data_IF_243812189325
#
_entry.id   IF_243812189325
#
_cell.length_a   1.000
_cell.length_b   1.000
_cell.length_c   1.000
_cell.angle_alpha   90.00
_cell.angle_beta   90.00
_cell.angle_gamma   90.00
#
_symmetry.space_group_name_H-M   'P 1'
#
loop_
_entity.id
_entity.type
_entity.pdbx_description
1 polymer ?
#
# COMPACT_ATOMS: atom_id res chain seq x y z
N UNK A 1 -11.10 19.99 -7.54
CA UNK A 1 -10.40 18.48 -7.30
C UNK A 1 -11.30 17.53 -8.11
N UNK A 2 -11.23 17.38 -9.30
CA UNK A 2 -11.77 15.85 -9.62
C UNK A 2 -10.90 14.79 -8.94
N UNK A 3 -12.12 13.94 -8.97
CA UNK A 3 -11.59 12.47 -8.41
C UNK A 3 -12.01 11.18 -9.59
N UNK A 4 -11.69 10.40 -9.65
CA UNK A 4 -11.39 9.18 -10.17
C UNK A 4 -10.49 8.10 -9.67
N UNK A 5 -11.87 7.04 -9.87
CA UNK A 5 -11.09 5.70 -9.89
C UNK A 5 -10.38 4.70 -11.26
N UNK A 6 -9.30 3.86 -10.51
CA UNK A 6 -8.72 2.98 -11.53
C UNK A 6 -8.94 1.64 -10.66
N UNK A 7 -9.21 0.64 -11.49
CA UNK A 7 -8.86 -0.82 -10.81
C UNK A 7 -7.60 -1.34 -11.71
N UNK A 8 -6.48 -1.64 -10.89
CA UNK A 8 -5.36 -2.19 -10.93
C UNK A 8 -5.41 -3.62 -12.13
N UNK A 9 -6.54 -4.07 -12.34
CA UNK A 9 -6.40 -5.46 -12.66
C UNK A 9 -7.24 -5.50 -13.86
N UNK A 10 -8.06 -3.91 -14.32
CA UNK A 10 -8.61 -4.03 -15.29
C UNK A 10 -8.32 -2.51 -16.20
N UNK A 11 -6.92 -2.21 -16.08
CA UNK A 11 -6.35 -0.79 -16.53
C UNK A 11 -6.25 -1.36 -18.48
N UNK A 12 -7.14 -0.10 -18.79
CA UNK A 12 -6.40 -0.28 -20.12
C UNK A 12 -5.32 0.43 -20.71
N UNK A 13 -4.92 -0.21 -21.38
CA UNK A 13 -3.07 0.22 -22.24
C UNK A 13 -3.64 1.67 -22.97
N UNK A 14 -4.49 1.99 -23.20
CA UNK A 14 -5.01 3.25 -24.31
C UNK A 14 -5.04 4.61 -22.84
N UNK A 15 -5.55 4.53 -21.70
CA UNK A 15 -6.03 5.38 -20.71
C UNK A 15 -4.75 6.02 -20.37
N UNK A 16 -5.16 7.35 -20.04
CA UNK A 16 -3.72 7.83 -19.98
C UNK A 16 -3.35 8.05 -17.76
N UNK A 17 -2.55 8.29 -17.85
CA UNK A 17 -2.18 7.88 -16.42
C UNK A 17 -2.43 8.79 -15.48
N UNK A 18 -2.49 8.81 -14.39
CA UNK A 18 -2.56 9.72 -13.33
C UNK A 18 -1.50 10.31 -12.74
N UNK A 19 -1.13 11.98 -13.89
CA UNK A 19 -0.15 12.72 -13.02
C UNK A 19 0.31 13.08 -11.58
N UNK A 20 -0.97 13.54 -11.13
CA UNK A 20 -0.94 14.77 -10.51
C UNK A 20 -0.64 13.82 -8.99
N UNK A 21 -2.32 13.89 -7.83
CA UNK A 21 -2.37 12.83 -6.68
C UNK A 21 -2.72 11.24 -7.12
N UNK A 22 -2.37 10.26 -6.76
CA UNK A 22 -2.59 8.60 -6.81
C UNK A 22 -2.82 8.61 -5.33
N UNK A 23 -3.44 7.76 -4.76
CA UNK A 23 -3.86 7.00 -3.60
C UNK A 23 -3.93 5.64 -4.31
N UNK A 24 -2.96 4.67 -3.97
CA UNK A 24 -3.14 3.18 -3.83
C UNK A 24 -4.27 2.79 -2.82
N UNK A 25 -4.61 2.09 -3.18
CA UNK A 25 -5.76 1.67 -1.77
C UNK A 25 -5.59 -0.17 -1.65
N UNK A 26 -5.30 -0.56 -0.56
CA UNK A 26 -5.00 -2.28 -0.35
C UNK A 26 -5.46 -2.31 0.78
N UNK A 27 -6.57 -1.92 1.65
CA UNK A 27 -7.39 -2.29 3.16
C UNK A 27 -6.90 -3.38 3.11
N UNK A 28 -7.43 -4.75 2.69
CA UNK A 28 -7.00 -5.47 3.55
C UNK A 28 -5.87 -6.76 1.87
N UNK A 29 -4.56 -6.41 2.84
CA UNK A 29 -4.25 -6.02 4.02
C UNK A 29 -3.07 -4.78 3.54
N UNK A 30 -2.57 -4.76 3.04
CA UNK A 30 -1.37 -3.99 2.35
C UNK A 30 -0.85 -3.19 2.93
N UNK A 31 -1.81 -1.74 2.84
CA UNK A 31 -1.12 -0.71 3.97
C UNK A 31 -2.35 -0.32 5.16
N UNK A 32 -3.50 -1.23 5.28
CA UNK A 32 -3.58 -1.23 7.14
C UNK A 32 -2.06 -1.73 7.28
N UNK A 33 -1.82 -2.78 7.20
CA UNK A 33 -0.21 -3.61 7.86
C UNK A 33 0.63 -3.07 7.67
N UNK A 34 0.70 -1.53 6.80
CA UNK A 34 1.69 -0.53 6.51
C UNK A 34 1.57 0.63 7.41
N UNK A 35 0.17 0.86 7.75
CA UNK A 35 0.06 1.67 8.79
C UNK A 35 0.53 0.99 10.28
N UNK A 36 -0.13 0.12 10.74
CA UNK A 36 0.62 -0.36 11.73
C UNK A 36 1.59 -0.76 12.20
N UNK A 37 2.39 -1.02 11.37
CA UNK A 37 3.66 -0.82 11.21
C UNK A 37 4.88 0.46 11.56
N UNK A 38 4.35 1.19 10.82
CA UNK A 38 4.71 2.49 11.21
C UNK A 38 4.04 2.91 12.54
N UNK A 39 2.72 3.14 12.96
CA UNK A 39 2.48 3.04 14.61
C UNK A 39 3.30 2.52 15.61
N UNK A 40 3.69 1.09 14.89
CA UNK A 40 4.76 0.62 16.00
C UNK A 40 6.23 0.50 15.88
N UNK A 41 6.45 1.95 15.08
CA UNK A 41 7.43 2.48 15.10
C UNK A 41 8.70 2.27 13.80
N UNK A 42 8.04 1.59 12.89
CA UNK A 42 9.28 1.63 12.01
C UNK A 42 9.64 2.46 11.68
N UNK A 43 11.03 3.48 11.26
CA UNK A 43 11.27 4.34 9.95
C UNK A 43 10.92 4.67 9.23
N UNK A 44 11.10 3.66 8.04
CA UNK A 44 10.69 4.16 6.97
C UNK A 44 10.01 1.83 6.06
N UNK A 45 9.08 2.24 5.40
CA UNK A 45 8.77 0.94 4.45
C UNK A 45 9.43 1.49 3.30
N UNK A 46 10.07 -0.29 3.04
CA UNK A 46 10.46 -0.23 1.70
C UNK A 46 9.61 -0.92 1.04
N UNK A 47 8.59 -1.16 -0.26
CA UNK A 47 7.82 -1.26 -1.21
C UNK A 47 9.07 -2.48 -1.90
N UNK A 48 9.04 -3.30 -1.77
CA UNK A 48 10.00 -4.26 -2.91
C UNK A 48 9.12 -5.45 -3.74
N UNK A 49 9.23 -5.60 -5.23
CA UNK A 49 8.09 -6.64 -6.11
C UNK A 49 7.84 -7.99 -5.56
N UNK A 50 9.25 -8.84 -5.37
CA UNK A 50 9.68 -9.98 -5.37
C UNK A 50 10.09 -10.34 -3.80
N UNK A 51 9.49 -11.34 -3.81
CA UNK A 51 11.12 -11.89 -2.56
C UNK A 51 11.87 -11.69 -2.44
N UNK A 52 12.36 -12.23 -3.81
CA UNK A 52 14.01 -12.32 -4.09
C UNK A 52 14.60 -11.24 -3.80
N UNK A 53 13.82 -9.79 -4.39
CA UNK A 53 14.19 -8.43 -4.22
C UNK A 53 14.09 -8.16 -2.57
N UNK A 54 13.06 -8.76 -1.48
CA UNK A 54 13.20 -8.50 -0.26
C UNK A 54 14.44 -9.04 0.14
N UNK A 55 14.83 -10.05 -0.04
CA UNK A 55 15.93 -11.00 0.71
C UNK A 55 17.81 -9.93 -0.09
N UNK A 56 17.57 -9.74 -0.82
CA UNK A 56 18.53 -8.84 -1.50
C UNK A 56 18.78 -7.55 -0.45
N UNK A 57 17.56 -6.86 -0.28
CA UNK A 57 17.74 -5.53 0.15
C UNK A 57 17.72 -5.84 1.59
N UNK A 58 17.57 -6.73 2.24
CA UNK A 58 17.78 -7.38 3.84
C UNK A 58 19.11 -7.39 4.05
N UNK A 59 19.76 -7.90 2.84
CA UNK A 59 21.34 -7.66 2.89
C UNK A 59 22.00 -6.81 3.14
N UNK A 60 21.28 -5.85 2.61
CA UNK A 60 21.96 -4.85 2.54
C UNK A 60 21.72 -3.38 3.60
N UNK A 61 20.70 -4.17 4.09
CA UNK A 61 20.34 -3.01 5.04
C UNK A 61 19.84 -4.43 6.28
N UNK A 62 20.89 -4.69 7.02
CA UNK A 62 20.90 -5.89 8.46
C UNK A 62 20.01 -5.68 9.60
N UNK A 63 19.28 -4.36 10.01
CA UNK A 63 18.50 -3.84 10.60
C UNK A 63 17.43 -4.26 9.76
N UNK A 64 17.03 -4.11 9.13
CA UNK A 64 15.69 -4.03 8.38
C UNK A 64 14.88 -5.46 8.84
N UNK A 65 13.34 -4.88 9.38
CA UNK A 65 12.81 -6.72 8.90
C UNK A 65 11.54 -6.71 7.91
N UNK A 66 11.65 -7.49 7.70
CA UNK A 66 10.62 -7.88 6.47
C UNK A 66 9.03 -8.35 6.86
N UNK A 67 8.22 -8.10 5.83
CA UNK A 67 6.62 -8.52 6.27
C UNK A 67 5.77 -8.31 5.01
N UNK A 68 5.08 -9.49 4.41
CA UNK A 68 4.75 -9.34 3.31
C UNK A 68 3.83 -10.67 3.14
N UNK A 69 3.07 -10.95 1.99
CA UNK A 69 2.28 -11.99 1.80
C UNK A 69 2.34 -13.11 0.34
N UNK A 70 2.05 -14.07 0.27
CA UNK A 70 1.87 -14.69 -1.48
C UNK A 70 0.84 -14.40 -1.71
N UNK A 71 0.11 -14.59 -3.32
CA UNK A 71 -0.77 -14.45 -3.49
C UNK A 71 -1.74 -15.69 -2.52
N UNK A 72 -2.93 -15.30 -2.45
CA UNK A 72 -4.06 -15.87 -1.10
C UNK A 72 -4.23 -15.36 0.46
N UNK A 73 -2.92 -14.75 0.41
CA UNK A 73 -2.78 -14.06 1.88
C UNK A 73 -1.77 -14.71 2.97
N UNK A 74 -1.19 -15.79 2.43
CA UNK A 74 -0.11 -16.82 3.33
C UNK A 74 1.47 -15.89 3.22
N UNK A 75 1.34 -15.74 4.47
CA UNK A 75 2.85 -15.23 5.10
C UNK A 75 4.20 -15.79 4.28
N UNK A 76 4.70 -15.25 4.10
CA UNK A 76 5.87 -15.61 3.39
C UNK A 76 7.33 -16.41 4.03
N UNK A 77 7.00 -17.42 3.73
CA UNK A 77 8.53 -18.39 4.56
C UNK A 77 9.78 -17.92 4.43
N UNK A 78 10.25 -17.53 5.53
CA UNK A 78 11.26 -16.54 6.14
C UNK A 78 11.57 -15.13 6.41
N UNK A 79 10.61 -15.00 6.26
CA UNK A 79 10.06 -12.87 6.36
C UNK A 79 9.47 -13.42 7.93
N UNK A 80 10.06 -11.76 8.71
CA UNK A 80 9.97 -11.55 10.22
C UNK A 80 8.96 -11.44 10.10
N UNK A 81 7.44 -11.48 9.65
CA UNK A 81 5.90 -11.18 9.77
C UNK A 81 5.34 -11.25 8.54
N UNK A 82 3.87 -11.69 8.67
CA UNK A 82 3.38 -11.84 7.77
C UNK A 82 2.42 -10.60 7.19
N UNK A 83 1.67 -10.27 6.13
CA UNK A 83 0.72 -9.13 6.07
C UNK A 83 -0.44 -9.29 7.39
N UNK A 84 -0.54 -9.39 8.42
CA UNK A 84 -1.26 -8.94 9.50
C UNK A 84 -0.82 -7.81 10.19
N UNK A 85 -2.42 -6.79 10.54
CA UNK A 85 -1.98 -5.67 11.10
C UNK A 85 -1.88 -5.72 12.81
N UNK A 86 -2.63 -7.04 12.88
CA UNK A 86 -2.43 -7.34 15.04
C UNK A 86 -1.48 -7.85 15.26
N UNK A 87 -0.73 -8.20 14.19
CA UNK A 87 0.91 -9.24 14.12
C UNK A 87 1.82 -8.40 14.32
N UNK A 88 1.33 -6.92 13.70
CA UNK A 88 2.69 -5.78 14.49
C UNK A 88 2.31 -5.14 15.62
N UNK A 89 1.50 -5.10 15.61
CA UNK A 89 0.53 -4.89 16.98
C UNK A 89 1.70 -5.03 18.44
N UNK A 90 2.78 -3.92 19.09
CA UNK A 90 3.68 -4.52 19.99
C UNK A 90 4.92 -4.93 19.28
N UNK A 91 5.42 -5.24 18.15
CA UNK A 91 6.39 -5.65 17.43
C UNK A 91 7.68 -4.40 18.36
N UNK A 92 8.66 -5.19 18.03
CA UNK A 92 9.84 -4.44 18.11
C UNK A 92 10.48 -3.61 16.88
N UNK A 93 9.74 -2.88 16.50
CA UNK A 93 9.78 -1.98 14.93
C UNK A 93 10.36 -0.60 15.52
N UNK A 94 10.35 -0.02 16.70
CA UNK A 94 11.43 1.26 16.77
C UNK A 94 12.71 1.06 16.07
N UNK A 95 12.46 2.29 15.33
CA UNK A 95 13.40 2.94 14.11
C UNK A 95 14.04 2.35 13.49
N UNK A 96 13.72 0.69 12.98
CA UNK A 96 13.99 -0.19 11.84
C UNK A 96 13.39 0.24 10.89
N UNK A 97 14.41 -0.06 9.62
CA UNK A 97 13.62 -0.03 8.57
C UNK A 97 12.24 -1.19 8.13
N UNK A 98 11.40 -1.69 7.73
CA UNK A 98 10.54 -2.52 6.97
C UNK A 98 10.36 -2.53 5.70
N UNK A 99 10.81 -3.92 4.90
CA UNK A 99 10.89 -4.35 3.62
C UNK A 99 9.41 -5.23 3.61
N UNK A 100 8.57 -4.62 2.62
CA UNK A 100 6.77 -4.83 2.61
C UNK A 100 6.91 -5.57 1.28
N UNK A 101 6.85 -6.72 0.71
CA UNK A 101 5.62 -7.56 -0.56
C UNK A 101 4.78 -8.17 -0.44
N UNK A 102 3.98 -7.44 -1.34
CA UNK A 102 2.40 -7.69 -0.89
C UNK A 102 2.13 -8.78 -2.65
N UNK A 103 1.39 -8.89 -3.02
CA UNK A 103 0.27 -9.53 -4.04
C UNK A 103 -0.02 -8.09 -5.22
N UNK A 104 -1.00 -7.28 -4.29
CA UNK A 104 -1.71 -6.44 -4.78
C UNK A 104 -0.74 -5.08 -5.00
N UNK A 105 -1.16 -4.24 -3.40
CA UNK A 105 -0.77 -3.23 -2.73
C UNK A 105 0.92 -2.33 -3.52
N UNK A 106 1.62 -3.38 -3.32
CA UNK A 106 3.12 -3.13 -3.90
C UNK A 106 3.21 -2.51 -5.03
N UNK A 107 2.49 -3.40 -5.66
CA UNK A 107 2.37 -3.50 -7.25
C UNK A 107 2.17 -2.18 -7.77
N UNK A 108 0.92 -2.07 -7.38
CA UNK A 108 0.33 -0.46 -6.98
C UNK A 108 1.14 0.50 -7.10
N UNK A 109 1.81 0.40 -5.91
CA UNK A 109 2.83 1.62 -5.58
C UNK A 109 3.72 1.82 -7.05
N UNK A 110 4.49 0.45 -6.83
CA UNK A 110 5.72 0.43 -8.34
C UNK A 110 4.75 0.93 -9.52
N UNK A 111 3.51 0.96 -9.20
CA UNK A 111 2.94 1.21 -11.34
C UNK A 111 2.52 2.46 -11.42
N UNK A 112 2.75 3.50 -10.24
CA UNK A 112 2.17 4.65 -10.12
C UNK A 112 3.16 5.39 -9.66
N UNK A 113 4.21 4.61 -9.50
CA UNK A 113 5.45 5.81 -8.82
C UNK A 113 6.32 6.76 -9.41
N UNK A 114 5.52 7.20 -10.59
CA UNK A 114 6.08 8.47 -11.77
C UNK A 114 4.68 9.52 -11.52
N UNK A 115 4.20 9.48 -10.78
CA UNK A 115 2.70 10.30 -10.58
C UNK A 115 3.47 11.86 -9.72
N UNK A 116 3.08 13.14 -9.10
CA UNK A 116 3.83 13.53 -8.31
C UNK A 116 3.35 13.99 -7.07
N UNK A 117 2.31 12.94 -6.68
CA UNK A 117 2.39 12.67 -5.09
C UNK A 117 1.53 11.18 -5.22
N UNK A 118 2.04 10.21 -4.57
CA UNK A 118 1.46 9.03 -4.23
C UNK A 118 1.50 8.60 -2.68
N UNK A 119 0.41 8.17 -2.62
CA UNK A 119 -0.07 7.51 -0.93
C UNK A 119 -0.35 6.18 -1.36
N UNK A 120 -0.38 5.62 -0.05
CA UNK A 120 -0.77 4.29 0.49
C UNK A 120 -2.21 4.22 1.10
N UNK A 121 -3.03 4.09 0.67
CA UNK A 121 -3.93 3.95 1.84
C UNK A 121 -4.98 2.74 2.10
N UNK A 122 -5.50 2.88 3.33
CA UNK A 122 -6.19 2.20 3.37
C UNK A 122 -7.77 2.67 4.76
N UNK A 123 -8.37 2.60 5.11
CA UNK A 123 -9.43 2.68 5.81
C UNK A 123 -9.23 3.21 7.34
N UNK A 124 -7.90 2.89 8.18
CA UNK A 124 -6.86 3.09 8.84
C UNK A 124 -6.30 4.50 8.74
N UNK A 125 -6.36 5.00 7.38
CA UNK A 125 -5.21 6.44 7.05
C UNK A 125 -6.49 7.18 6.62
N UNK A 126 -7.40 6.99 6.11
CA UNK A 126 -8.35 7.46 5.20
C UNK A 126 -8.72 8.62 5.76
N UNK A 127 -8.87 9.21 6.73
CA UNK A 127 -9.08 11.00 7.45
C UNK A 127 -7.25 11.33 7.35
N UNK A 128 -6.54 10.98 7.69
CA UNK A 128 -5.18 11.61 7.43
C UNK A 128 -4.87 11.62 5.92
N UNK A 129 -4.96 10.91 5.36
CA UNK A 129 -4.90 10.87 3.94
C UNK A 129 -5.92 11.98 3.48
N UNK A 130 -6.92 12.30 3.42
CA UNK A 130 -8.01 13.11 2.81
C UNK A 130 -7.24 14.70 3.21
N UNK A 131 -6.84 14.58 4.68
CA UNK A 131 -6.36 15.95 5.17
C UNK A 131 -5.15 16.64 4.35
N UNK A 132 -4.13 15.44 4.19
CA UNK A 132 -3.15 16.00 3.57
C UNK A 132 -3.72 15.82 1.62
N UNK A 133 -4.29 15.29 1.12
CA UNK A 133 -4.92 15.51 -0.06
C UNK A 133 -5.60 17.10 0.00
N UNK A 134 -6.23 17.71 0.87
CA UNK A 134 -7.36 18.94 0.52
C UNK A 134 -5.58 19.96 0.66
N UNK A 135 -4.67 19.62 1.77
CA UNK A 135 -3.56 20.76 2.25
C UNK A 135 -3.04 20.78 0.64
N UNK A 136 -2.80 19.49 -0.12
CA UNK A 136 -1.87 19.87 -1.24
C UNK A 136 -2.99 20.31 -2.25
N UNK A 137 -3.84 20.27 -2.13
CA UNK A 137 -4.73 20.75 -3.72
C UNK A 137 -4.64 20.40 -5.03
N UNK A 138 -4.41 19.20 -5.09
CA UNK A 138 -4.10 18.99 -6.61
C UNK A 138 -5.33 18.62 -7.49
N UNK A 139 -5.36 19.36 -8.72
CA UNK A 139 -6.28 19.01 -9.74
C UNK A 139 -7.07 17.94 -10.07
N UNK A 140 -5.74 16.46 -9.71
CA UNK A 140 -7.02 15.37 -9.68
C UNK A 140 -6.48 14.36 -8.81
N UNK A 141 -7.07 13.85 -8.27
CA UNK A 141 -6.50 12.55 -7.33
C UNK A 141 -7.59 11.36 -7.60
N UNK A 142 -6.64 10.27 -7.91
CA UNK A 142 -6.67 8.94 -8.65
C UNK A 142 -6.54 8.20 -7.54
N UNK A 143 -8.06 7.41 -7.47
CA UNK A 143 -7.60 6.17 -6.32
C UNK A 143 -7.41 5.16 -7.12
N UNK A 144 -6.69 4.13 -6.67
CA UNK A 144 -6.22 2.97 -7.29
C UNK A 144 -6.97 1.69 -6.39
N UNK A 145 -8.05 1.14 -7.20
CA UNK A 145 -8.20 -0.08 -5.44
C UNK A 145 -7.76 -1.66 -6.35
N UNK A 146 -7.05 -1.98 -5.25
CA UNK A 146 -6.27 -3.54 -5.21
C UNK A 146 -6.31 -4.53 -5.28
N UNK A 147 -7.73 -4.72 -4.06
CA UNK A 147 -8.35 -5.82 -3.55
C UNK A 147 -8.99 -6.65 -4.35
N UNK A 148 -8.81 -6.62 -6.18
CA UNK A 148 -9.91 -7.52 -6.85
C UNK A 148 -9.36 -8.62 -7.14
N UNK A 149 -9.83 -9.80 -6.84
CA UNK A 149 -9.21 -11.13 -6.99
C UNK A 149 -10.43 -12.08 -7.54
N UNK A 150 -9.94 -13.50 -7.87
CA UNK A 150 -10.73 -14.44 -8.16
C UNK A 150 -11.74 -14.49 -7.18
N UNK A 151 -11.63 -14.27 -5.88
CA UNK A 151 -12.53 -14.03 -4.60
C UNK A 151 -13.08 -13.10 -4.10
N UNK A 152 -12.93 -11.94 -4.53
CA UNK A 152 -12.98 -10.70 -4.15
C UNK A 152 -13.11 -9.58 -5.15
N UNK A 153 -13.73 -8.54 -4.58
CA UNK A 153 -14.11 -7.56 -5.77
C UNK A 153 -13.41 -6.07 -5.61
N UNK A 154 -13.14 -6.24 -4.32
CA UNK A 154 -12.42 -5.32 -3.78
C UNK A 154 -13.45 -4.21 -3.24
N UNK A 155 -14.34 -4.52 -2.64
CA UNK A 155 -15.63 -3.72 -1.96
C UNK A 155 -15.17 -2.81 -1.02
N UNK A 156 -14.36 -3.35 -0.09
CA UNK A 156 -13.44 -2.37 1.08
C UNK A 156 -12.59 -1.39 0.80
N UNK A 157 -11.49 -1.60 -0.65
CA UNK A 157 -10.99 -0.38 -1.42
C UNK A 157 -11.79 0.46 -2.10
N UNK A 158 -13.19 0.04 -2.73
CA UNK A 158 -13.97 1.48 -2.72
C UNK A 158 -14.52 1.99 -1.63
N UNK A 159 -15.11 1.60 -0.86
CA UNK A 159 -15.60 1.71 0.58
C UNK A 159 -14.80 3.34 0.87
N UNK A 160 -13.36 2.70 1.00
CA UNK A 160 -12.36 3.11 1.40
C UNK A 160 -11.80 4.51 0.60
N UNK A 161 -12.18 4.23 -1.06
CA UNK A 161 -12.09 5.68 -1.72
C UNK A 161 -13.67 6.57 -1.72
N UNK A 162 -14.49 6.04 -1.27
CA UNK A 162 -15.86 7.03 -1.13
C UNK A 162 -15.55 7.23 0.46
N UNK A 163 -15.09 6.95 1.12
CA UNK A 163 -15.07 7.68 2.38
C UNK A 163 -13.95 9.07 2.43
N UNK A 164 -12.76 8.71 1.59
CA UNK A 164 -11.76 9.22 1.29
C UNK A 164 -12.59 10.77 0.46
N UNK A 165 -13.25 10.58 -0.08
CA UNK A 165 -13.91 11.42 -1.23
C UNK A 165 -15.36 12.07 -0.90
N UNK A 166 -15.34 11.61 0.33
CA UNK A 166 -16.70 12.37 1.09
C UNK A 166 -16.80 13.16 2.16
#
# INVERSE_FOLDING_TARGET
MHTRRLFLNRLDPGQHEPEDAVVVIDVLRSFSTAAYALAAGASTIYPVETISAAFHLQRALPDALTTGAVGGGDPIPGFDFGNSPSALQGAKLAGRPLIQTTAAGVRGLLRFSSCRALFAGSLVLGRATAQVLLALQPAEVCFVITGEWVDRDGDEDIACADYMEA
#
